data_IF_770345051321
#
_entry.id   IF_770345051321
#
_cell.length_a   1.000
_cell.length_b   1.000
_cell.length_c   1.000
_cell.angle_alpha   90.00
_cell.angle_beta   90.00
_cell.angle_gamma   90.00
#
_symmetry.space_group_name_H-M   'P 1'
#
loop_
_entity.id
_entity.type
_entity.pdbx_description
1 polymer ?
#
# COMPACT_ATOMS: atom_id res chain seq x y z
N UNK A 1 -11.82 -6.32 14.56
CA UNK A 1 -11.53 -6.55 13.45
C UNK A 1 -10.09 -5.84 12.82
N UNK A 2 -9.52 -6.86 12.37
CA UNK A 2 -8.37 -6.43 11.96
C UNK A 2 -8.52 -5.38 10.58
N UNK A 3 -7.17 -4.28 10.97
CA UNK A 3 -7.27 -3.55 9.76
C UNK A 3 -6.58 -4.33 8.88
N UNK A 4 -6.10 -4.66 7.38
CA UNK A 4 -6.10 -5.00 6.08
C UNK A 4 -4.99 -4.93 6.11
N UNK A 5 -3.79 -5.11 6.02
CA UNK A 5 -2.62 -4.40 5.74
C UNK A 5 -2.15 -3.73 4.61
N UNK A 6 -1.32 -2.88 3.86
CA UNK A 6 -1.61 -2.20 2.95
C UNK A 6 -1.12 -3.67 2.01
N UNK A 7 -0.11 -4.32 2.47
CA UNK A 7 0.66 -5.20 1.58
C UNK A 7 -0.55 -6.14 1.10
N UNK A 8 -1.92 -6.90 1.92
CA UNK A 8 -2.28 -7.30 1.68
C UNK A 8 -3.55 -7.14 0.39
N UNK A 9 -3.84 -5.43 0.93
CA UNK A 9 -4.55 -5.15 -0.47
C UNK A 9 -4.08 -4.77 -1.84
N UNK A 10 -2.60 -4.47 -1.81
CA UNK A 10 -2.17 -4.58 -3.11
C UNK A 10 -1.88 -6.14 -3.71
N UNK A 11 -1.66 -7.27 -2.99
CA UNK A 11 -1.85 -8.52 -3.42
C UNK A 11 -3.49 -8.99 -3.58
N UNK A 12 -4.26 -8.90 -3.25
CA UNK A 12 -5.28 -8.51 -3.04
C UNK A 12 -5.64 -8.16 -4.99
N UNK A 13 -5.43 -6.76 -4.91
CA UNK A 13 -5.64 -6.15 -5.87
C UNK A 13 -4.81 -6.53 -7.48
N UNK A 14 -3.60 -7.08 -7.44
CA UNK A 14 -2.77 -8.00 -7.83
C UNK A 14 -3.18 -8.85 -8.67
N UNK A 15 -4.07 -9.82 -7.92
CA UNK A 15 -5.23 -11.39 -7.90
C UNK A 15 -6.15 -10.39 -8.76
N UNK A 16 -6.53 -9.81 -8.40
CA UNK A 16 -8.25 -9.25 -8.77
C UNK A 16 -7.73 -8.91 -10.51
N UNK A 17 -6.86 -7.53 -10.95
CA UNK A 17 -6.92 -7.55 -12.15
C UNK A 17 -5.29 -8.28 -12.85
N UNK A 18 -4.84 -8.55 -12.27
CA UNK A 18 -3.79 -9.51 -12.99
C UNK A 18 -2.37 -8.12 -13.37
N UNK A 19 -2.61 -7.49 -12.42
CA UNK A 19 -1.41 -6.45 -12.56
C UNK A 19 0.23 -6.95 -12.64
N UNK A 20 0.90 -6.29 -13.23
CA UNK A 20 2.37 -6.72 -12.46
C UNK A 20 2.55 -5.76 -12.05
N UNK A 21 3.69 -6.03 -10.30
CA UNK A 21 4.15 -5.15 -9.58
C UNK A 21 5.03 -3.91 -10.46
N UNK A 22 5.68 -3.96 -11.29
CA UNK A 22 6.05 -2.66 -12.22
C UNK A 22 5.70 -2.03 -12.76
N UNK A 23 4.20 -2.80 -12.58
CA UNK A 23 3.21 -0.91 -13.68
C UNK A 23 1.88 -0.68 -12.36
N UNK A 24 1.67 -1.75 -11.12
CA UNK A 24 1.46 -0.97 -10.39
C UNK A 24 2.27 -0.10 -9.46
N UNK A 25 3.53 -0.24 -9.17
CA UNK A 25 4.72 0.47 -8.38
C UNK A 25 4.57 2.06 -9.88
N UNK A 26 4.49 1.45 -11.36
CA UNK A 26 4.71 3.41 -12.03
C UNK A 26 3.28 3.59 -11.71
N UNK A 27 1.75 3.08 -11.62
CA UNK A 27 0.77 3.76 -11.61
C UNK A 27 0.43 4.65 -10.08
N UNK A 28 1.04 3.63 -9.24
CA UNK A 28 1.15 4.48 -7.71
C UNK A 28 1.74 5.33 -7.61
N UNK A 29 3.03 5.64 -8.67
CA UNK A 29 4.19 6.82 -8.41
C UNK A 29 5.34 6.54 -7.75
N UNK A 30 5.64 5.17 -7.60
CA UNK A 30 6.85 4.51 -6.70
C UNK A 30 7.50 4.14 -7.70
N UNK A 31 8.85 3.34 -6.76
CA UNK A 31 9.83 2.67 -7.46
C UNK A 31 9.08 0.91 -7.03
N UNK A 32 9.10 0.18 -8.38
CA UNK A 32 9.56 -1.38 -7.75
C UNK A 32 10.31 -1.86 -6.61
N UNK A 33 11.42 -1.01 -6.45
CA UNK A 33 12.50 -1.46 -5.15
C UNK A 33 11.38 -0.96 -3.62
N UNK A 34 11.23 0.61 -3.41
CA UNK A 34 10.29 0.79 -3.00
C UNK A 34 9.05 -0.38 -2.56
N UNK A 35 8.42 -0.82 -3.10
CA UNK A 35 7.14 -1.57 -3.21
C UNK A 35 7.86 -2.63 -2.68
N UNK A 36 9.12 -3.55 -3.18
CA UNK A 36 9.80 -4.95 -3.11
C UNK A 36 10.10 -4.81 -1.31
N UNK A 37 10.56 -3.56 -0.92
CA UNK A 37 11.04 -3.07 0.74
C UNK A 37 9.95 -3.42 1.21
N UNK A 38 8.78 -2.50 0.86
CA UNK A 38 7.49 -2.59 1.87
C UNK A 38 7.04 -3.85 2.06
N UNK A 39 7.08 -4.81 0.93
CA UNK A 39 6.64 -6.06 1.22
C UNK A 39 7.30 -6.72 1.82
N UNK A 40 8.95 -6.78 2.19
CA UNK A 40 9.87 -7.84 2.68
C UNK A 40 9.85 -7.03 4.36
N UNK A 41 9.60 -6.21 4.00
CA UNK A 41 10.38 -5.40 5.62
C UNK A 41 8.69 -4.46 6.03
N UNK A 42 7.74 -4.78 5.85
CA UNK A 42 7.11 -3.52 6.14
C UNK A 42 7.07 -2.22 5.78
N UNK A 43 6.09 -1.18 5.83
CA UNK A 43 6.66 0.33 5.95
C UNK A 43 7.38 0.24 7.06
N UNK A 44 8.33 0.29 6.56
CA UNK A 44 9.42 1.25 7.87
C UNK A 44 9.18 2.91 8.24
N UNK A 45 8.63 3.29 7.23
CA UNK A 45 7.72 4.90 7.50
C UNK A 45 6.67 4.94 6.60
N UNK A 46 6.17 6.29 7.41
CA UNK A 46 4.65 6.68 6.24
C UNK A 46 5.18 7.34 5.13
N UNK A 47 4.28 6.65 3.74
CA UNK A 47 4.86 7.05 2.46
C UNK A 47 4.80 8.66 2.01
N UNK A 48 5.34 9.25 1.43
CA UNK A 48 4.33 10.69 0.74
C UNK A 48 3.15 10.41 0.85
N UNK A 49 2.33 11.78 0.77
CA UNK A 49 1.02 11.98 0.50
C UNK A 49 0.78 11.75 -0.88
N UNK A 50 1.69 12.12 -1.50
CA UNK A 50 1.26 11.62 -3.61
C UNK A 50 1.21 10.21 -3.50
N UNK A 51 1.87 9.62 -3.21
CA UNK A 51 2.27 8.09 -2.97
C UNK A 51 1.04 7.44 -2.40
N UNK A 52 0.46 7.84 -1.22
CA UNK A 52 -0.94 7.82 -0.42
C UNK A 52 -1.66 7.74 -1.57
N UNK A 53 -1.64 8.99 -2.73
CA UNK A 53 -2.98 9.45 -3.56
C UNK A 53 -3.13 8.36 -4.58
N UNK A 54 -1.85 8.08 -5.40
CA UNK A 54 -1.61 7.33 -5.95
C UNK A 54 -2.34 6.02 -5.55
N UNK A 55 -2.37 5.38 -4.59
CA UNK A 55 -2.53 3.90 -4.00
C UNK A 55 -4.17 4.03 -3.81
N UNK A 56 -4.67 5.05 -3.29
CA UNK A 56 -5.88 5.87 -3.32
C UNK A 56 -6.92 5.55 -4.60
N UNK A 57 -6.48 6.48 -5.34
CA UNK A 57 -6.71 6.37 -6.77
C UNK A 57 -6.31 4.90 -7.42
N UNK A 58 -5.64 3.74 -7.65
CA UNK A 58 -5.06 2.74 -8.10
C UNK A 58 -6.26 1.49 -7.81
N UNK A 59 -5.78 1.54 -6.10
CA UNK A 59 -6.91 0.57 -5.59
C UNK A 59 -8.25 1.08 -5.66
N UNK A 60 -8.74 2.18 -5.62
CA UNK A 60 -10.03 2.80 -6.05
C UNK A 60 -10.79 2.86 -4.18
N UNK A 61 -9.67 3.00 -3.33
CA UNK A 61 -10.28 2.88 -2.02
C UNK A 61 -10.20 4.63 -1.70
N UNK A 62 -11.44 4.99 -0.74
CA UNK A 62 -10.95 6.28 0.27
C UNK A 62 -9.50 6.64 0.42
N UNK A 63 -9.19 7.51 0.73
CA UNK A 63 -7.56 7.99 0.99
C UNK A 63 -7.47 7.77 2.92
N UNK A 64 -8.48 7.98 3.61
CA UNK A 64 -8.10 7.51 4.90
C UNK A 64 -8.20 5.81 5.30
N UNK A 65 -8.88 4.94 4.27
CA UNK A 65 -8.70 3.75 4.35
C UNK A 65 -7.10 3.49 3.95
N UNK A 66 -6.44 3.88 3.15
CA UNK A 66 -5.22 3.88 2.65
C UNK A 66 -3.90 4.09 3.45
N UNK A 67 -4.49 5.42 4.17
CA UNK A 67 -3.91 6.01 5.44
C UNK A 67 -3.77 5.33 6.84
N UNK A 68 -5.00 4.36 7.08
CA UNK A 68 -5.08 3.74 8.12
C UNK A 68 -4.32 2.30 7.78
N UNK A 69 -4.42 1.72 6.39
CA UNK A 69 -3.23 0.78 6.49
C UNK A 69 -2.15 0.86 6.51
N UNK A 70 -1.48 2.05 5.92
CA UNK A 70 -0.16 2.35 6.39
C UNK A 70 0.58 2.58 7.42
N UNK A 71 -0.44 3.14 8.48
CA UNK A 71 -0.29 3.50 9.75
C UNK A 71 -0.14 2.32 10.28
N UNK A 72 -1.21 1.18 10.17
CA UNK A 72 -0.69 -0.54 10.66
C UNK A 72 -0.04 -0.67 10.27
N UNK A 73 0.59 -1.13 8.91
CA UNK A 73 2.15 -1.15 8.38
C UNK A 73 3.02 -0.95 8.99
N UNK A 74 2.84 0.31 9.55
CA UNK A 74 4.25 1.16 9.76
C UNK A 74 4.65 0.85 11.33
N UNK A 75 3.57 0.75 12.30
CA UNK A 75 3.51 0.47 13.39
C UNK A 75 3.62 1.21 14.26
N UNK A 76 2.60 2.29 13.68
CA UNK A 76 2.24 3.61 14.29
C UNK A 76 0.79 3.23 14.73
N UNK A 77 -0.22 3.03 14.23
CA UNK A 77 -1.02 1.92 14.81
C UNK A 77 -0.79 0.68 15.23
N UNK A 78 -0.80 0.14 16.61
CA UNK A 78 -1.05 -1.15 16.84
C UNK A 78 -2.24 -1.81 16.69
N UNK A 79 -2.32 -2.99 16.42
CA UNK A 79 -3.53 -3.14 15.95
C UNK A 79 -4.00 -4.01 17.31
N UNK A 80 -4.37 -3.29 17.74
CA UNK A 80 -5.75 -3.63 19.35
C UNK A 80 -6.92 -4.83 18.94
#
# INVERSE_FOLDING_TARGET
>A
METPRLVELIDAHKRAYGVSESELARRIGVTRQNLHLWRTHGLRGLPARTTLDGMAAELRLPYAQVLEAALCDSGYLDAT
#
